data_IF_358162084073
#
_entry.id   IF_358162084073
#
_cell.length_a   1.000
_cell.length_b   1.000
_cell.length_c   1.000
_cell.angle_alpha   90.00
_cell.angle_beta   90.00
_cell.angle_gamma   90.00
#
_symmetry.space_group_name_H-M   'P 1'
#
loop_
_entity.id
_entity.type
_entity.pdbx_description
1 polymer ?
#
# COMPACT_ATOMS: atom_id res chain seq x y z
N UNK A 1 22.89 -14.25 -15.54
CA UNK A 1 23.34 -12.74 -14.85
C UNK A 1 22.59 -11.68 -15.41
N UNK A 2 22.10 -10.80 -15.15
CA UNK A 2 21.18 -10.36 -15.37
C UNK A 2 21.47 -9.08 -14.86
N UNK A 3 21.31 -7.58 -15.59
CA UNK A 3 21.83 -6.10 -14.95
C UNK A 3 20.19 -5.64 -14.65
N UNK A 4 20.22 -5.26 -13.05
CA UNK A 4 18.76 -5.00 -13.24
C UNK A 4 19.15 -3.43 -11.61
N UNK A 5 18.31 -2.60 -12.43
CA UNK A 5 17.97 -1.55 -12.03
C UNK A 5 16.79 -1.14 -10.83
N UNK A 6 17.08 -0.77 -9.58
CA UNK A 6 16.19 -0.50 -8.75
C UNK A 6 15.55 0.58 -8.34
N UNK A 7 14.56 1.21 -8.55
CA UNK A 7 14.09 2.43 -8.61
C UNK A 7 13.30 2.81 -7.04
N UNK A 8 13.27 3.39 -6.13
CA UNK A 8 12.47 3.35 -5.13
C UNK A 8 12.34 4.66 -4.27
N UNK A 9 11.35 5.55 -3.74
CA UNK A 9 10.87 6.59 -3.42
C UNK A 9 11.52 6.58 -1.65
N UNK A 10 11.73 7.68 -1.13
CA UNK A 10 12.78 7.85 0.12
C UNK A 10 11.56 7.64 1.00
N UNK A 11 11.40 6.48 1.29
CA UNK A 11 10.05 5.66 2.18
C UNK A 11 10.36 4.42 2.88
N UNK A 12 10.61 3.74 3.95
CA UNK A 12 10.94 2.84 4.71
C UNK A 12 9.58 1.66 4.58
N UNK A 13 8.60 1.93 4.27
CA UNK A 13 7.32 1.38 3.64
C UNK A 13 7.89 1.05 2.22
N UNK A 14 8.54 1.49 1.49
CA UNK A 14 8.53 1.17 0.15
C UNK A 14 10.19 0.88 -0.30
N UNK A 15 11.14 0.90 0.54
CA UNK A 15 12.19 0.41 0.46
C UNK A 15 12.36 -0.64 1.13
N UNK A 16 12.15 -1.11 2.31
CA UNK A 16 12.31 -2.01 3.11
C UNK A 16 11.57 -3.31 2.14
N UNK A 17 10.76 -3.66 2.17
CA UNK A 17 10.24 -4.88 1.17
C UNK A 17 10.61 -5.13 0.04
N UNK A 18 11.64 -4.43 -0.59
CA UNK A 18 12.80 -4.40 -1.98
C UNK A 18 14.06 -4.85 -1.36
N UNK A 19 14.19 -4.38 0.12
CA UNK A 19 15.74 -4.97 0.26
C UNK A 19 15.96 -6.58 0.16
N UNK A 20 15.11 -7.52 0.48
CA UNK A 20 15.22 -8.90 0.66
C UNK A 20 15.28 -9.79 -1.25
N UNK A 21 14.41 -9.12 -1.87
CA UNK A 21 14.71 -9.38 -2.94
C UNK A 21 15.68 -8.89 -3.86
N UNK A 22 16.36 -7.72 -3.82
CA UNK A 22 17.55 -7.30 -3.83
C UNK A 22 18.66 -8.47 -3.14
N UNK A 23 18.81 -8.55 -2.45
CA UNK A 23 19.45 -9.70 -1.64
C UNK A 23 19.50 -11.10 -1.92
N UNK A 24 18.28 -11.28 -3.05
CA UNK A 24 17.90 -12.61 -3.43
C UNK A 24 18.56 -12.54 -4.76
N UNK A 25 18.19 -11.90 -5.44
CA UNK A 25 18.91 -11.31 -6.84
C UNK A 25 20.32 -11.51 -6.55
N UNK A 26 20.61 -11.07 -6.36
CA UNK A 26 22.24 -10.17 -5.67
C UNK A 26 23.16 -12.16 -5.57
N UNK A 27 22.62 -12.99 -4.69
CA UNK A 27 22.64 -13.94 -4.53
C UNK A 27 22.34 -15.29 -5.56
N UNK A 28 21.66 -14.72 -6.63
CA UNK A 28 21.83 -15.57 -7.96
C UNK A 28 22.58 -15.29 -9.14
N UNK A 29 23.82 -14.60 -8.42
CA UNK A 29 24.81 -13.98 -9.29
C UNK A 29 24.02 -12.97 -10.37
N UNK A 30 22.75 -12.49 -10.11
CA UNK A 30 22.84 -10.83 -10.86
C UNK A 30 23.40 -9.55 -10.44
N UNK A 31 23.75 -8.62 -11.44
CA UNK A 31 24.26 -7.37 -11.09
C UNK A 31 22.96 -6.32 -10.76
N UNK A 32 22.85 -5.65 -9.31
CA UNK A 32 21.65 -5.26 -8.98
C UNK A 32 21.80 -3.75 -8.73
N UNK A 33 21.99 -2.84 -8.83
CA UNK A 33 21.95 -1.51 -9.06
C UNK A 33 21.02 -0.47 -8.37
N UNK A 34 20.94 -0.24 -6.90
CA UNK A 34 20.28 0.42 -6.35
C UNK A 34 19.87 1.94 -6.08
N UNK A 35 18.69 2.78 -7.51
CA UNK A 35 18.67 3.85 -7.05
C UNK A 35 18.05 4.39 -6.21
N UNK A 36 18.63 5.09 -4.85
CA UNK A 36 17.96 5.51 -3.61
C UNK A 36 18.97 6.42 -3.08
N UNK A 37 18.10 6.87 -1.77
CA UNK A 37 18.54 7.96 -0.84
C UNK A 37 20.08 7.78 0.48
N UNK A 38 20.41 8.61 0.67
CA UNK A 38 21.52 8.10 1.96
C UNK A 38 20.94 7.50 3.35
N UNK A 39 19.74 7.47 3.91
CA UNK A 39 19.51 7.07 4.80
C UNK A 39 19.07 5.74 5.02
N UNK A 40 19.24 4.98 3.22
CA UNK A 40 19.01 2.86 3.12
C UNK A 40 20.44 2.72 2.98
N UNK A 41 21.36 3.72 2.37
CA UNK A 41 22.51 3.29 1.79
C UNK A 41 22.99 1.98 2.82
N UNK A 42 22.60 2.12 4.05
CA UNK A 42 23.92 0.75 4.86
C UNK A 42 22.68 -0.56 4.53
N UNK A 43 21.53 -0.07 4.48
CA UNK A 43 20.68 -1.02 4.41
C UNK A 43 20.49 -2.11 2.87
N UNK A 44 21.11 -0.91 2.09
CA UNK A 44 20.95 -1.52 0.46
C UNK A 44 22.44 -2.02 0.16
N UNK A 45 23.42 -2.05 1.02
CA UNK A 45 24.60 -1.93 0.50
C UNK A 45 24.71 -3.79 1.30
N UNK A 46 24.14 -3.63 2.64
CA UNK A 46 24.08 -5.56 3.11
C UNK A 46 23.22 -6.83 2.36
N UNK A 47 22.69 -5.89 1.19
CA UNK A 47 22.03 -6.63 0.24
C UNK A 47 22.82 -7.05 -0.51
N UNK A 48 24.29 -6.36 -0.81
CA UNK A 48 25.35 -6.57 -1.98
C UNK A 48 24.92 -5.78 -2.87
N UNK A 49 23.90 -5.44 -3.27
CA UNK A 49 23.36 -4.28 -3.96
C UNK A 49 23.99 -3.44 -4.22
N UNK A 50 24.95 -2.67 -5.26
CA UNK A 50 25.74 -1.57 -5.79
C UNK A 50 24.43 -0.50 -5.19
N UNK A 51 25.07 0.41 -4.30
CA UNK A 51 24.22 1.92 -4.20
C UNK A 51 24.30 3.23 -4.49
N UNK A 52 23.38 3.66 -5.65
CA UNK A 52 23.66 5.03 -6.29
C UNK A 52 22.77 5.75 -5.89
N UNK A 53 23.55 7.16 -5.11
CA UNK A 53 22.30 8.34 -4.34
C UNK A 53 21.92 9.25 -5.20
N UNK A 54 20.67 9.41 -5.14
CA UNK A 54 19.98 10.51 -5.22
C UNK A 54 19.61 11.10 -4.70
N UNK A 55 20.40 11.46 -3.37
CA UNK A 55 19.47 13.02 -2.69
C UNK A 55 19.75 14.32 -3.33
N UNK A 56 20.83 14.45 -4.26
CA UNK A 56 21.15 15.76 -4.89
C UNK A 56 20.09 16.60 -5.65
N UNK A 57 18.95 15.39 -6.06
CA UNK A 57 17.89 15.66 -6.79
C UNK A 57 16.84 15.60 -5.75
N UNK A 58 16.62 15.79 -4.83
CA UNK A 58 15.94 15.99 -3.42
C UNK A 58 15.71 17.48 -3.73
N UNK A 59 14.51 18.18 -3.60
CA UNK A 59 14.32 19.39 -3.33
C UNK A 59 14.72 19.99 -1.56
N UNK A 60 15.60 20.65 -2.11
CA UNK A 60 16.00 21.41 -0.27
C UNK A 60 14.50 22.06 0.38
N UNK A 61 14.44 21.35 1.68
CA UNK A 61 13.54 21.84 2.42
C UNK A 61 13.68 22.60 3.45
N UNK A 62 13.33 23.52 3.94
CA UNK A 62 13.31 24.32 5.19
C UNK A 62 12.52 23.61 6.17
N UNK A 63 12.30 23.49 7.95
CA UNK A 63 11.88 22.75 8.82
C UNK A 63 10.19 23.13 8.44
N UNK A 64 9.68 24.30 8.24
CA UNK A 64 8.61 25.18 7.97
C UNK A 64 8.27 23.72 6.55
N UNK A 65 8.54 23.18 5.56
CA UNK A 65 8.76 22.79 4.54
C UNK A 65 8.51 21.08 5.04
N UNK A 66 9.15 20.50 5.49
CA UNK A 66 9.21 19.47 6.27
C UNK A 66 8.50 19.11 6.78
N UNK A 67 7.64 20.21 8.04
CA UNK A 67 6.77 19.82 8.69
C UNK A 67 5.43 19.32 7.71
N UNK A 68 5.40 20.37 6.73
CA UNK A 68 4.37 20.34 5.81
C UNK A 68 4.01 19.05 4.52
N UNK A 69 5.32 18.61 4.65
CA UNK A 69 5.25 17.10 3.89
C UNK A 69 4.50 16.20 4.21
N UNK A 70 4.20 16.53 5.96
CA UNK A 70 3.34 15.40 6.23
C UNK A 70 1.16 15.77 6.00
N UNK A 71 1.57 16.69 5.36
CA UNK A 71 0.22 17.19 4.55
C UNK A 71 -0.04 17.25 3.67
N UNK A 72 0.77 16.69 2.28
CA UNK A 72 0.96 17.44 0.75
C UNK A 72 -0.15 16.76 0.06
N UNK A 73 -0.70 17.05 -0.72
CA UNK A 73 -1.35 16.19 -1.81
C UNK A 73 -1.03 15.17 -2.56
N UNK A 74 -1.74 14.66 -2.94
CA UNK A 74 -1.30 13.23 -3.74
C UNK A 74 -1.11 14.21 -4.84
N UNK A 75 -2.44 15.07 -5.72
CA UNK A 75 -1.55 16.01 -6.54
C UNK A 75 -0.10 16.41 -6.38
N UNK A 76 0.01 17.23 -5.62
CA UNK A 76 1.61 18.09 -5.01
C UNK A 76 2.69 17.00 -5.06
N UNK A 77 2.42 15.96 -4.36
CA UNK A 77 3.46 14.55 -4.56
C UNK A 77 3.58 14.59 -6.24
N UNK A 78 3.06 13.85 -6.64
CA UNK A 78 3.14 13.41 -7.99
C UNK A 78 3.48 14.64 -9.10
N UNK A 79 3.43 16.01 -8.62
CA UNK A 79 3.79 17.15 -9.15
C UNK A 79 5.66 17.03 -9.38
N UNK A 80 5.60 16.93 -7.88
CA UNK A 80 7.07 16.38 -7.36
C UNK A 80 7.83 15.88 -8.11
N UNK A 81 7.48 14.61 -7.81
CA UNK A 81 7.77 13.30 -8.40
C UNK A 81 8.62 13.22 -10.45
N UNK A 82 7.29 14.16 -10.65
CA UNK A 82 7.95 15.00 -12.34
C UNK A 82 8.96 15.47 -12.74
N UNK A 83 9.03 16.97 -11.41
CA UNK A 83 9.87 17.96 -11.28
C UNK A 83 11.55 16.99 -11.05
N UNK A 84 11.37 16.12 -9.91
CA UNK A 84 12.51 15.30 -9.60
C UNK A 84 13.09 14.48 -10.83
N UNK A 85 12.13 14.20 -11.58
CA UNK A 85 12.27 13.05 -13.03
C UNK A 85 13.08 14.03 -14.13
N UNK A 86 12.45 15.50 -13.90
CA UNK A 86 13.31 15.90 -14.58
C UNK A 86 14.50 16.54 -14.50
N UNK A 87 15.08 17.01 -13.49
CA UNK A 87 16.25 17.18 -12.59
C UNK A 87 17.28 15.48 -12.95
N UNK A 88 16.72 14.24 -12.41
CA UNK A 88 17.59 13.09 -12.52
C UNK A 88 17.64 13.15 -14.23
N UNK A 89 16.93 13.30 -15.18
CA UNK A 89 17.15 13.06 -16.64
C UNK A 89 18.46 12.85 -17.04
N UNK A 90 19.27 13.95 -17.28
CA UNK A 90 20.86 13.55 -17.68
C UNK A 90 21.83 12.87 -17.25
N UNK A 91 21.60 12.67 -15.87
CA UNK A 91 21.85 11.58 -14.82
C UNK A 91 21.61 10.32 -15.43
N UNK A 92 19.89 9.99 -15.38
CA UNK A 92 19.77 8.94 -15.53
C UNK A 92 20.09 8.38 -16.72
N UNK A 93 19.99 9.41 -18.62
CA UNK A 93 20.55 8.89 -19.29
C UNK A 93 21.96 8.61 -19.66
N UNK A 94 22.84 9.15 -18.65
CA UNK A 94 24.21 8.15 -18.72
C UNK A 94 24.00 7.28 -17.81
N UNK A 95 23.70 6.70 -17.01
CA UNK A 95 23.41 5.62 -15.81
C UNK A 95 22.58 4.55 -17.10
N UNK A 96 21.70 4.65 -17.51
CA UNK A 96 20.81 3.89 -18.54
C UNK A 96 22.21 3.08 -19.78
N UNK A 97 23.03 4.22 -20.26
CA UNK A 97 24.01 4.15 -21.33
C UNK A 97 24.99 3.16 -20.89
N UNK A 98 25.51 3.79 -19.47
CA UNK A 98 26.46 2.93 -19.03
C UNK A 98 26.13 1.61 -18.62
N UNK A 99 25.04 1.37 -17.34
CA UNK A 99 24.72 0.43 -16.80
C UNK A 99 23.78 -0.27 -17.48
N UNK A 100 23.26 -0.36 -18.82
CA UNK A 100 22.35 -0.80 -19.57
C UNK A 100 21.35 -2.10 -19.08
N UNK A 101 20.54 -1.95 -18.12
CA UNK A 101 19.84 -2.82 -17.50
C UNK A 101 19.14 -3.62 -18.02
N UNK A 102 19.04 -5.12 -17.99
CA UNK A 102 17.69 -5.69 -18.76
C UNK A 102 16.47 -5.46 -18.14
N UNK A 103 16.49 -5.22 -17.30
CA UNK A 103 14.89 -4.83 -16.19
C UNK A 103 15.21 -3.88 -15.30
N UNK A 104 14.16 -3.08 -15.28
CA UNK A 104 13.81 -2.15 -14.23
C UNK A 104 12.77 -2.80 -13.18
N UNK A 105 13.36 -2.53 -11.93
CA UNK A 105 12.22 -2.72 -10.84
C UNK A 105 12.46 -1.62 -10.30
N UNK A 106 10.97 -1.19 -10.19
CA UNK A 106 10.45 0.01 -9.37
C UNK A 106 9.45 0.31 -8.53
N UNK A 107 9.51 1.10 -7.80
CA UNK A 107 8.40 1.00 -6.86
C UNK A 107 6.83 1.91 -7.88
N UNK A 108 6.09 1.37 -7.33
CA UNK A 108 4.75 1.51 -8.08
C UNK A 108 4.47 3.09 -7.80
N UNK A 109 5.21 4.04 -6.90
CA UNK A 109 4.89 5.48 -6.87
C UNK A 109 5.97 6.03 -6.78
N UNK A 110 7.39 5.61 -7.71
CA UNK A 110 8.31 6.43 -8.23
C UNK A 110 8.47 6.44 -9.78
N UNK A 111 8.17 7.62 -9.94
CA UNK A 111 7.52 7.99 -11.20
C UNK A 111 9.04 7.96 -12.04
N UNK A 112 10.14 8.30 -11.31
CA UNK A 112 11.67 8.68 -12.18
C UNK A 112 11.58 7.21 -12.90
N UNK A 113 11.69 6.28 -12.06
CA UNK A 113 11.66 4.70 -12.21
C UNK A 113 10.96 4.38 -13.74
N UNK A 114 9.61 4.56 -13.77
CA UNK A 114 8.90 3.90 -14.42
C UNK A 114 8.64 4.76 -15.95
N UNK A 115 8.48 6.04 -15.63
CA UNK A 115 9.48 7.01 -16.90
C UNK A 115 10.49 6.12 -17.81
N UNK A 116 11.51 6.26 -17.16
CA UNK A 116 13.34 6.08 -17.60
C UNK A 116 12.71 4.55 -18.28
N UNK A 117 12.16 3.63 -17.54
CA UNK A 117 11.96 2.15 -18.03
C UNK A 117 10.93 2.03 -19.07
N UNK A 118 10.33 3.22 -19.34
CA UNK A 118 9.70 3.98 -20.86
C UNK A 118 10.41 4.51 -21.87
N UNK A 119 10.85 5.46 -21.10
CA UNK A 119 12.04 5.98 -22.53
C UNK A 119 13.26 5.49 -23.03
N UNK A 120 13.61 4.37 -22.41
CA UNK A 120 14.29 3.52 -22.89
C UNK A 120 14.17 2.73 -23.19
N UNK A 121 12.87 2.19 -23.23
CA UNK A 121 12.09 0.56 -23.43
C UNK A 121 12.63 -0.64 -22.89
N UNK A 122 13.01 -0.68 -21.56
CA UNK A 122 13.91 -1.94 -20.68
C UNK A 122 12.33 -2.26 -20.33
N UNK A 123 12.56 -3.78 -20.16
CA UNK A 123 11.41 -4.02 -19.46
C UNK A 123 11.32 -4.02 -18.21
N UNK A 124 9.96 -3.46 -17.52
CA UNK A 124 9.76 -3.12 -16.31
C UNK A 124 8.67 -3.72 -15.59
N UNK A 125 9.12 -4.28 -13.86
CA UNK A 125 8.41 -5.17 -12.69
C UNK A 125 8.06 -3.72 -12.16
N UNK A 126 7.25 -4.00 -11.41
CA UNK A 126 6.35 -2.98 -10.39
C UNK A 126 6.61 -3.51 -9.21
N UNK A 127 6.52 -2.90 -7.72
CA UNK A 127 7.09 -3.06 -6.65
C UNK A 127 5.81 -2.73 -6.06
N UNK A 128 5.00 -3.10 -5.27
CA UNK A 128 3.54 -2.47 -4.98
C UNK A 128 3.84 -3.04 -3.54
N UNK A 129 4.03 -2.08 -2.47
CA UNK A 129 4.64 -2.04 -0.85
C UNK A 129 2.55 -2.03 -0.02
N UNK A 130 1.98 -2.27 -0.76
CA UNK A 130 0.46 -2.38 -0.43
C UNK A 130 -0.45 -3.41 -1.19
N UNK A 131 -1.72 -3.19 -0.81
CA UNK A 131 -2.47 -3.67 -1.89
C UNK A 131 -2.45 -3.40 -3.16
N UNK A 132 -2.58 -4.62 -4.22
CA UNK A 132 -2.15 -4.05 -5.85
C UNK A 132 -3.75 -3.41 -5.61
N UNK A 133 -4.18 -2.29 -6.60
CA UNK A 133 -5.32 -1.57 -6.06
C UNK A 133 -5.71 -1.58 -7.79
N UNK A 134 -7.62 -1.73 -8.24
CA UNK A 134 -8.36 -1.32 -8.93
C UNK A 134 -9.35 -1.05 -8.70
N UNK A 135 -10.49 -0.64 -10.04
CA UNK A 135 -12.03 -0.38 -9.85
C UNK A 135 -12.64 -1.27 -8.42
N UNK A 136 -12.28 -2.15 -8.15
CA UNK A 136 -12.72 -3.20 -7.04
C UNK A 136 -11.89 -3.05 -5.87
N UNK A 137 -10.96 -3.21 -5.88
CA UNK A 137 -10.05 -3.22 -4.55
C UNK A 137 -9.95 -1.59 -3.95
N UNK A 138 -10.07 -0.49 -5.07
CA UNK A 138 -10.01 0.55 -4.54
C UNK A 138 -11.06 1.11 -3.37
N UNK A 139 -12.12 -0.26 -3.39
CA UNK A 139 -13.18 0.44 -2.81
C UNK A 139 -13.28 0.00 -1.30
N UNK A 140 -11.84 -0.80 -0.40
CA UNK A 140 -10.95 -0.88 0.31
C UNK A 140 -10.78 0.64 1.12
N UNK A 141 -10.38 1.30 0.53
CA UNK A 141 -9.55 2.68 0.21
C UNK A 141 -10.90 3.95 0.94
N UNK A 142 -10.69 4.79 2.45
CA UNK A 142 -11.57 5.34 2.78
C UNK A 142 -10.85 6.97 2.50
N UNK A 143 -11.68 7.10 1.16
CA UNK A 143 -11.15 8.60 1.08
C UNK A 143 -12.33 9.77 1.52
N UNK A 144 -11.58 11.18 1.89
CA UNK A 144 -12.33 12.12 2.75
C UNK A 144 -12.96 12.76 1.47
N UNK A 145 -13.79 13.63 1.57
CA UNK A 145 -14.36 14.84 0.32
C UNK A 145 -13.46 14.62 -0.40
N UNK A 146 -11.89 15.76 0.55
CA UNK A 146 -10.98 16.88 0.16
C UNK A 146 -9.66 16.07 -0.72
N UNK A 147 -9.73 14.69 -0.05
CA UNK A 147 -8.58 13.59 -1.25
C UNK A 147 -9.50 13.67 -2.29
N UNK A 148 -11.03 13.14 -2.51
CA UNK A 148 -11.83 12.75 -3.93
C UNK A 148 -11.26 13.96 -4.83
N UNK A 149 -11.64 15.10 -4.08
CA UNK A 149 -11.41 16.35 -4.87
C UNK A 149 -9.87 17.00 -5.42
N UNK A 150 -9.00 16.51 -4.81
CA UNK A 150 -7.49 16.54 -4.70
C UNK A 150 -7.58 15.69 -6.25
N UNK A 151 -7.74 14.60 -6.14
CA UNK A 151 -7.83 13.71 -7.06
C UNK A 151 -8.31 14.19 -8.56
N UNK A 152 -9.88 14.57 -8.55
CA UNK A 152 -10.43 15.12 -9.78
C UNK A 152 -9.59 16.16 -9.93
N UNK A 153 -9.37 17.13 -9.54
CA UNK A 153 -8.93 18.52 -9.89
C UNK A 153 -7.65 18.26 -9.96
N UNK A 154 -6.87 17.25 -9.41
CA UNK A 154 -5.17 16.90 -9.45
C UNK A 154 -4.88 16.85 -11.34
N UNK A 155 -5.45 15.93 -11.49
CA UNK A 155 -5.33 15.07 -12.93
C UNK A 155 -5.01 16.01 -14.28
N UNK A 156 -5.94 17.67 -14.24
CA UNK A 156 -5.47 18.37 -15.31
C UNK A 156 -3.93 18.91 -14.92
N UNK A 157 -3.59 18.93 -13.49
CA UNK A 157 -2.77 20.10 -13.60
C UNK A 157 -1.57 18.77 -13.53
N UNK A 158 -1.45 17.85 -13.12
CA UNK A 158 -0.53 16.40 -13.27
C UNK A 158 -0.31 16.04 -15.05
N UNK A 159 -1.15 16.09 -15.42
CA UNK A 159 -1.33 15.97 -17.16
C UNK A 159 -0.12 17.35 -18.04
N UNK A 160 -0.59 18.56 -17.10
CA UNK A 160 0.01 19.97 -17.48
C UNK A 160 1.65 19.55 -17.37
N UNK A 161 2.21 19.06 -15.42
CA UNK A 161 3.56 19.13 -15.75
C UNK A 161 4.30 18.09 -16.56
N UNK A 162 3.81 16.46 -16.67
CA UNK A 162 4.04 15.97 -17.68
C UNK A 162 4.16 16.46 -18.80
N UNK A 163 3.64 17.49 -19.69
CA UNK A 163 4.21 17.83 -20.52
C UNK A 163 5.50 18.60 -21.16
N UNK A 164 5.94 19.24 -19.55
CA UNK A 164 7.43 19.77 -19.50
C UNK A 164 8.56 18.09 -19.34
N UNK A 165 8.25 17.09 -19.69
CA UNK A 165 9.24 16.06 -20.05
C UNK A 165 8.94 15.48 -21.60
N UNK A 166 8.04 15.88 -22.32
CA UNK A 166 8.13 15.60 -23.42
C UNK A 166 9.10 16.44 -24.21
N UNK A 167 10.11 17.17 -24.16
CA UNK A 167 11.11 17.86 -24.71
C UNK A 167 12.14 16.53 -24.87
N UNK A 168 12.17 15.94 -23.54
CA UNK A 168 13.47 15.27 -23.01
C UNK A 168 13.06 13.63 -23.21
N UNK A 169 12.00 13.37 -24.30
CA UNK A 169 11.73 12.14 -24.77
C UNK A 169 11.05 11.57 -23.76
N UNK A 170 10.25 11.68 -22.95
CA UNK A 170 9.64 11.16 -22.20
C UNK A 170 7.92 10.79 -22.43
N UNK A 171 7.23 9.76 -22.82
CA UNK A 171 6.42 9.50 -23.82
C UNK A 171 5.24 9.21 -22.61
N UNK A 172 4.35 9.82 -22.23
CA UNK A 172 3.15 9.00 -21.06
C UNK A 172 1.82 9.03 -22.11
N UNK A 173 1.24 8.00 -22.35
CA UNK A 173 0.06 7.98 -22.92
C UNK A 173 -1.22 7.75 -22.14
N UNK A 174 -1.15 7.72 -20.85
CA UNK A 174 -2.08 8.16 -19.90
C UNK A 174 -1.70 8.80 -18.68
N UNK A 175 -1.91 9.27 -17.81
CA UNK A 175 -1.79 10.22 -16.49
C UNK A 175 -1.93 9.02 -15.42
N UNK A 176 -3.35 8.63 -15.60
CA UNK A 176 -3.05 7.32 -14.63
C UNK A 176 -2.48 6.45 -14.72
N UNK A 177 -1.87 5.77 -15.73
CA UNK A 177 -0.93 4.98 -15.53
C UNK A 177 0.28 5.11 -15.00
N UNK A 178 0.63 6.14 -14.39
CA UNK A 178 1.92 6.61 -13.67
C UNK A 178 1.39 6.35 -11.86
N UNK A 179 0.11 6.51 -11.75
CA UNK A 179 -0.42 6.25 -10.31
C UNK A 179 -1.19 4.91 -9.84
N UNK A 180 -1.96 4.25 -11.13
CA UNK A 180 -1.84 2.83 -11.40
C UNK A 180 -1.76 2.17 -12.16
N UNK A 181 -1.38 1.14 -11.78
CA UNK A 181 -1.19 -0.23 -13.37
C UNK A 181 -1.88 -0.80 -13.35
N UNK A 182 -1.92 -1.32 -14.52
CA UNK A 182 -2.82 -1.72 -15.51
C UNK A 182 -2.64 -3.34 -15.50
N UNK A 183 -3.62 -4.05 -15.79
CA UNK A 183 -3.79 -5.84 -15.93
C UNK A 183 -2.22 -6.05 -17.27
N UNK A 184 -1.95 -5.21 -17.60
CA UNK A 184 -0.71 -5.76 -17.99
C UNK A 184 0.75 -5.07 -18.34
N UNK A 185 0.77 -4.54 -16.51
CA UNK A 185 1.74 -4.45 -16.10
C UNK A 185 2.22 -5.42 -15.37
N UNK A 186 3.55 -5.78 -15.23
CA UNK A 186 4.10 -6.94 -14.54
C UNK A 186 4.15 -6.20 -13.57
N UNK A 187 3.59 -6.75 -11.91
CA UNK A 187 3.81 -6.42 -10.90
C UNK A 187 3.84 -7.41 -9.95
N UNK A 188 4.66 -7.49 -8.58
CA UNK A 188 5.23 -8.12 -7.60
C UNK A 188 4.29 -7.26 -6.53
N UNK A 189 3.53 -8.40 -5.62
CA UNK A 189 2.30 -7.58 -4.54
C UNK A 189 3.42 -8.16 -3.36
N UNK A 190 3.54 -7.45 -2.19
CA UNK A 190 4.13 -8.17 -0.92
C UNK A 190 3.07 -8.84 -0.06
N UNK A 191 2.20 -9.46 -0.83
CA UNK A 191 0.71 -10.01 -0.15
C UNK A 191 0.20 -11.21 -0.55
N UNK A 192 -0.12 -12.21 0.21
CA UNK A 192 -1.04 -13.57 -0.46
C UNK A 192 -1.91 -13.02 -1.49
N UNK A 193 -2.37 -14.08 -1.93
CA UNK A 193 -3.78 -14.10 -2.63
C UNK A 193 -4.92 -13.98 -2.07
N UNK A 194 -4.96 -14.68 -0.72
CA UNK A 194 -6.21 -14.61 -0.05
C UNK A 194 -6.45 -13.30 1.09
N UNK A 195 -4.82 -13.02 1.18
CA UNK A 195 -5.43 -11.28 1.97
C UNK A 195 -5.44 -10.07 0.66
N UNK A 196 -4.81 -10.33 -0.33
CA UNK A 196 -5.85 -9.64 -1.20
C UNK A 196 -6.89 -8.95 -1.82
N UNK A 197 -7.40 -7.96 -1.81
CA UNK A 197 -9.10 -8.10 -1.75
C UNK A 197 -8.83 -8.06 -2.94
N UNK A 198 -9.99 -8.95 -3.70
CA UNK A 198 -10.35 -9.44 -5.23
C UNK A 198 -9.24 -9.64 -6.14
N UNK A 199 -7.93 -10.24 -5.39
CA UNK A 199 -7.20 -11.22 -6.10
C UNK A 199 -7.52 -11.50 -7.20
N UNK A 200 -8.39 -12.40 -7.50
CA UNK A 200 -9.14 -12.78 -9.01
C UNK A 200 -9.15 -11.91 -9.78
N UNK A 201 -9.33 -10.42 -9.88
CA UNK A 201 -9.83 -9.48 -10.66
C UNK A 201 -8.10 -8.80 -11.54
N UNK A 202 -7.00 -9.65 -10.95
CA UNK A 202 -6.16 -9.11 -11.48
C UNK A 202 -5.57 -10.02 -12.31
N UNK A 203 -4.88 -9.97 -13.22
CA UNK A 203 -4.27 -11.03 -14.21
C UNK A 203 -2.85 -11.48 -13.84
N UNK A 204 -2.81 -12.15 -14.35
CA UNK A 204 -1.13 -13.09 -14.41
C UNK A 204 0.56 -12.50 -14.52
N UNK A 205 0.19 -11.25 -14.63
CA UNK A 205 1.32 -9.84 -14.65
C UNK A 205 1.02 -10.00 -13.35
N UNK A 206 0.66 -10.26 -12.10
CA UNK A 206 0.68 -9.89 -11.03
C UNK A 206 0.69 -11.01 -10.07
N UNK A 207 1.67 -11.17 -9.17
CA UNK A 207 2.32 -11.87 -8.59
C UNK A 207 2.16 -11.35 -6.93
N UNK A 208 1.63 -12.54 -6.16
CA UNK A 208 1.44 -12.18 -5.15
C UNK A 208 2.46 -13.19 -4.23
N UNK A 209 3.15 -12.37 -4.06
CA UNK A 209 4.59 -13.55 -3.28
C UNK A 209 4.61 -13.77 -2.18
N UNK A 210 3.77 -13.01 -1.20
CA UNK A 210 3.66 -13.12 0.26
C UNK A 210 4.05 -11.66 0.66
N UNK A 211 4.54 -11.19 2.38
CA UNK A 211 5.01 -10.76 2.79
C UNK A 211 6.67 -10.65 2.22
N UNK A 212 7.46 -9.95 2.67
CA UNK A 212 8.49 -9.37 2.04
C UNK A 212 8.84 -9.24 3.74
N UNK A 213 9.47 -10.62 4.36
CA UNK A 213 9.74 -10.54 5.76
C UNK A 213 11.27 -11.13 5.13
N UNK A 214 11.85 -10.76 6.07
CA UNK A 214 13.91 -11.16 6.06
C UNK A 214 14.11 -11.63 7.47
N UNK A 215 13.14 -12.58 7.98
CA UNK A 215 13.34 -13.24 8.80
C UNK A 215 13.00 -14.70 9.10
N UNK A 216 14.12 -15.69 9.86
CA UNK A 216 13.72 -17.38 9.97
C UNK A 216 13.07 -17.32 11.69
N UNK A 217 12.83 -16.09 12.19
CA UNK A 217 11.86 -16.19 13.53
C UNK A 217 10.67 -16.85 13.08
N UNK A 218 10.41 -17.63 14.03
CA UNK A 218 9.10 -18.10 14.20
C UNK A 218 8.19 -17.92 15.18
N UNK A 219 6.83 -17.83 15.33
CA UNK A 219 5.87 -17.37 16.58
C UNK A 219 6.56 -18.27 17.53
N UNK A 220 6.62 -17.08 18.75
CA UNK A 220 7.12 -18.23 20.48
C UNK A 220 6.26 -17.56 21.49
N UNK A 221 4.80 -17.58 21.42
CA UNK A 221 4.31 -16.90 22.41
C UNK A 221 4.04 -17.87 23.99
N UNK A 222 4.84 -18.69 24.38
CA UNK A 222 5.33 -19.26 25.49
C UNK A 222 5.89 -18.34 26.13
N UNK A 223 4.82 -17.66 27.50
CA UNK A 223 5.53 -16.73 28.50
C UNK A 223 4.44 -16.55 29.22
N UNK A 224 4.51 -16.51 30.75
CA UNK A 224 3.76 -16.48 32.28
C UNK A 224 2.65 -15.36 31.93
N UNK A 225 2.87 -14.46 31.16
CA UNK A 225 2.44 -13.21 31.50
C UNK A 225 1.86 -12.71 29.81
N UNK A 226 0.37 -12.27 29.02
CA UNK A 226 0.50 -11.88 28.11
C UNK A 226 1.54 -10.59 27.79
N UNK A 227 1.52 -10.66 26.18
CA UNK A 227 2.74 -9.45 25.68
C UNK A 227 1.75 -8.25 24.90
N UNK A 228 1.56 -7.25 25.17
CA UNK A 228 0.92 -6.37 23.91
C UNK A 228 2.08 -5.46 23.82
N UNK A 229 2.13 -5.13 22.30
CA UNK A 229 2.97 -4.63 21.31
C UNK A 229 2.44 -3.36 20.94
N UNK A 230 2.77 -2.22 20.84
CA UNK A 230 2.01 -0.69 20.50
C UNK A 230 2.78 0.17 19.34
N UNK A 231 2.69 0.10 18.37
CA UNK A 231 3.28 0.87 17.65
C UNK A 231 2.64 1.80 16.37
N UNK A 232 2.89 3.21 16.28
CA UNK A 232 2.16 4.29 15.39
C UNK A 232 2.62 3.85 14.21
N UNK A 233 3.78 3.38 13.93
CA UNK A 233 4.70 3.54 12.72
C UNK A 233 5.84 4.42 12.32
N UNK A 234 6.42 5.06 11.27
CA UNK A 234 7.72 5.54 11.39
C UNK A 234 6.62 7.10 11.13
N UNK A 235 5.45 7.51 10.36
CA UNK A 235 5.15 8.67 9.32
C UNK A 235 4.66 9.67 10.67
N UNK A 236 3.24 9.22 11.17
CA UNK A 236 2.72 9.29 11.82
C UNK A 236 2.19 8.77 12.88
N UNK A 237 3.46 9.08 13.73
CA UNK A 237 3.94 8.78 15.46
C UNK A 237 3.72 9.63 16.28
N UNK A 238 4.00 10.38 15.99
CA UNK A 238 3.60 12.11 17.16
C UNK A 238 2.75 12.57 17.47
N UNK A 239 2.14 11.07 18.61
CA UNK A 239 0.63 11.02 19.12
C UNK A 239 0.66 10.98 20.47
N UNK A 240 1.39 12.10 21.96
CA UNK A 240 1.90 11.59 22.57
C UNK A 240 0.98 11.41 23.52
N UNK A 241 -0.44 12.42 23.37
CA UNK A 241 -2.01 11.85 24.22
C UNK A 241 -2.73 10.31 23.89
N UNK A 242 -2.44 9.94 22.79
CA UNK A 242 -2.32 8.16 22.54
C UNK A 242 -1.29 7.38 23.46
N UNK A 243 -0.17 7.93 23.68
CA UNK A 243 0.65 6.64 24.10
C UNK A 243 0.19 6.69 25.43
N UNK A 244 0.10 8.36 26.49
CA UNK A 244 -0.81 8.38 27.26
C UNK A 244 -2.03 7.82 27.90
N UNK A 245 -2.96 7.72 27.16
CA UNK A 245 -3.73 6.62 27.28
C UNK A 245 -3.60 5.31 27.12
N UNK A 246 -2.59 5.07 26.43
CA UNK A 246 -2.50 3.59 26.23
C UNK A 246 -1.52 3.19 27.62
N UNK A 247 -0.95 3.84 28.13
CA UNK A 247 -0.10 3.49 29.44
C UNK A 247 -1.03 3.12 30.20
N UNK A 248 -2.02 5.04 30.64
CA UNK A 248 -3.26 4.69 31.55
C UNK A 248 -4.61 3.20 31.67
N UNK A 249 -4.40 3.31 30.21
CA UNK A 249 -5.46 1.74 30.01
C UNK A 249 -4.87 0.50 30.28
N UNK A 250 -3.47 0.47 30.28
CA UNK A 250 -2.66 -0.88 30.80
C UNK A 250 -1.83 -1.24 31.93
N UNK A 251 -1.80 -0.30 32.43
CA UNK A 251 -0.58 -0.21 33.68
C UNK A 251 -1.35 -1.22 34.84
N UNK A 252 -2.70 -1.37 34.95
CA UNK A 252 -3.36 -1.79 35.96
C UNK A 252 -3.58 -3.48 35.38
N UNK A 253 -3.48 -3.67 34.26
CA UNK A 253 -3.14 -5.23 33.42
C UNK A 253 -2.28 -5.85 33.75
N UNK A 254 -2.63 -7.40 33.99
CA UNK A 254 -1.89 -8.45 34.17
C UNK A 254 -1.09 -8.92 33.18
N UNK A 255 -0.47 -8.04 32.36
CA UNK A 255 0.09 -8.25 30.91
C UNK A 255 1.28 -7.24 30.80
N UNK A 256 2.68 -7.30 29.89
CA UNK A 256 3.64 -6.81 29.97
C UNK A 256 3.30 -5.70 28.51
N UNK A 257 3.69 -4.90 28.39
CA UNK A 257 3.82 -3.78 27.36
C UNK A 257 4.94 -3.34 26.39
N UNK A 258 5.12 -3.54 25.52
CA UNK A 258 6.11 -2.73 25.12
C UNK A 258 5.68 -1.77 23.96
N UNK A 259 6.47 -0.65 23.83
CA UNK A 259 5.71 0.80 23.17
C UNK A 259 6.53 1.27 22.03
N UNK A 260 6.75 1.24 20.71
CA UNK A 260 8.08 1.98 20.15
C UNK A 260 7.04 3.17 20.15
N UNK A 261 7.19 4.32 19.81
CA UNK A 261 7.19 5.60 19.82
C UNK A 261 7.63 6.28 18.52
N UNK A 262 8.93 6.03 18.32
CA UNK A 262 9.58 6.44 17.49
C UNK A 262 10.62 7.72 18.16
N UNK A 263 11.14 8.75 16.98
CA UNK A 263 11.98 9.94 17.32
C UNK A 263 11.09 11.04 17.94
N UNK A 264 10.35 10.94 17.05
CA UNK A 264 9.26 12.33 17.19
C UNK A 264 8.73 12.52 18.85
N UNK A 265 8.56 11.06 20.00
CA UNK A 265 8.13 11.70 20.76
C UNK A 265 9.59 11.32 21.74
N UNK A 266 9.65 12.89 22.94
CA UNK A 266 10.26 12.74 23.65
C UNK A 266 9.41 11.85 24.97
N UNK A 267 10.78 10.51 25.27
CA UNK A 267 9.85 9.77 26.16
C UNK A 267 9.82 10.34 27.55
N UNK A 268 9.99 11.08 27.91
CA UNK A 268 10.09 12.04 29.38
C UNK A 268 8.82 12.89 29.73
N UNK A 269 8.27 13.03 28.39
CA UNK A 269 6.96 13.66 28.06
C UNK A 269 6.15 12.52 28.49
N UNK A 270 5.77 11.51 28.35
CA UNK A 270 4.74 10.61 29.27
C UNK A 270 4.71 10.18 30.00
N UNK A 271 5.20 10.77 31.67
CA UNK A 271 5.53 10.55 32.33
C UNK A 271 6.10 9.46 32.88
N UNK A 272 5.64 9.40 34.31
CA UNK A 272 6.26 8.16 35.25
C UNK A 272 5.82 6.49 34.53
N UNK A 273 6.95 5.71 34.26
CA UNK A 273 6.46 4.35 33.48
C UNK A 273 6.15 3.45 34.23
N UNK A 274 4.90 2.39 34.69
CA UNK A 274 4.76 1.54 35.44
C UNK A 274 5.42 0.18 35.25
N UNK A 275 6.27 -0.75 35.98
CA UNK A 275 7.06 -1.54 35.75
C UNK A 275 6.90 -2.68 34.89
N UNK A 276 5.20 -2.63 34.65
CA UNK A 276 4.97 -3.91 33.15
C UNK A 276 5.09 -3.24 31.80
N UNK A 277 5.32 -1.62 31.95
CA UNK A 277 5.05 -0.87 30.50
C UNK A 277 6.80 -0.04 30.29
N UNK A 278 7.49 -0.99 29.10
CA UNK A 278 8.13 -0.35 28.71
C UNK A 278 8.00 0.64 27.05
N UNK A 279 8.74 1.60 27.17
CA UNK A 279 8.77 2.37 26.08
C UNK A 279 10.56 2.92 25.11
N UNK A 280 10.15 2.67 24.45
CA UNK A 280 11.71 2.64 23.37
C UNK A 280 11.43 3.52 21.96
N UNK A 281 12.28 4.18 21.61
CA UNK A 281 12.38 4.59 20.56
C UNK A 281 12.45 3.76 19.11
N UNK A 282 12.83 2.60 19.09
CA UNK A 282 13.00 1.57 17.78
C UNK A 282 13.24 0.06 18.51
N UNK A 283 12.58 -0.71 18.38
CA UNK A 283 12.69 -2.08 18.20
C UNK A 283 12.67 -2.63 17.39
N UNK A 284 13.07 -3.92 17.37
CA UNK A 284 13.22 -5.25 16.53
C UNK A 284 11.63 -6.10 16.68
N UNK A 285 10.95 -5.33 15.44
CA UNK A 285 9.61 -5.49 15.37
C UNK A 285 9.28 -6.74 15.09
N UNK A 286 9.94 -7.52 14.54
CA UNK A 286 9.55 -8.96 13.97
C UNK A 286 10.04 -9.98 15.37
N UNK A 287 11.03 -9.48 15.92
CA UNK A 287 11.46 -10.02 17.38
C UNK A 287 9.90 -10.10 18.40
N UNK A 288 9.67 -8.85 18.28
CA UNK A 288 8.64 -8.15 19.53
C UNK A 288 6.88 -8.93 18.93
N UNK A 289 7.11 -8.87 17.93
CA UNK A 289 5.61 -9.63 17.33
C UNK A 289 5.85 -10.63 17.39
N UNK A 290 6.64 -11.90 17.32
CA UNK A 290 7.24 -13.54 17.34
C UNK A 290 6.15 -13.54 19.35
N UNK A 291 6.58 -12.66 19.66
CA UNK A 291 6.62 -13.09 21.32
C UNK A 291 4.94 -12.45 21.53
N UNK A 292 4.39 -11.67 21.07
CA UNK A 292 3.60 -10.51 21.51
C UNK A 292 2.40 -11.48 21.07
N UNK A 293 1.28 -11.16 22.11
CA UNK A 293 -0.46 -11.91 22.20
C UNK A 293 -1.16 -10.95 21.58
N UNK A 294 -1.15 -9.26 21.72
CA UNK A 294 -1.85 -8.34 20.93
C UNK A 294 -1.02 -7.23 20.18
N UNK A 295 -1.28 -6.69 18.80
CA UNK A 295 -0.52 -5.22 18.44
C UNK A 295 -1.39 -4.29 18.55
N UNK A 296 -1.34 -2.86 18.86
CA UNK A 296 -1.99 -1.82 18.54
C UNK A 296 -1.01 -1.59 17.49
N UNK A 297 -2.02 -1.35 16.36
CA UNK A 297 -1.25 -0.88 15.58
C UNK A 297 -1.86 0.41 14.57
N UNK A 298 -1.31 1.39 13.73
CA UNK A 298 -1.83 2.03 12.76
C UNK A 298 -2.44 1.91 11.24
N UNK A 299 -1.82 0.21 11.39
CA UNK A 299 -2.40 -0.46 10.08
C UNK A 299 -1.78 -0.28 8.73
N UNK A 300 -0.26 0.41 8.69
CA UNK A 300 0.75 0.56 7.73
C UNK A 300 0.76 -1.26 7.09
N UNK A 301 0.90 -1.08 5.94
CA UNK A 301 0.71 -2.84 5.07
C UNK A 301 1.95 -3.62 5.59
N UNK A 302 3.09 -3.00 5.63
CA UNK A 302 4.09 -3.83 6.54
C UNK A 302 4.06 -4.84 7.74
N UNK A 303 3.63 -3.29 8.64
CA UNK A 303 3.24 -3.62 9.99
C UNK A 303 1.97 -4.75 10.38
N UNK A 304 1.11 -4.67 10.07
CA UNK A 304 0.05 -5.64 9.92
C UNK A 304 0.44 -6.76 9.14
N UNK A 305 1.33 -7.04 7.74
CA UNK A 305 1.48 -8.27 7.06
C UNK A 305 3.10 -9.43 8.03
N UNK A 306 3.49 -8.26 8.92
CA UNK A 306 4.39 -9.08 9.83
C UNK A 306 3.87 -9.06 11.12
N UNK A 307 2.68 -8.59 11.56
CA UNK A 307 1.90 -9.38 12.65
C UNK A 307 0.96 -10.54 12.31
N UNK A 308 0.66 -10.14 10.82
CA UNK A 308 -0.05 -11.83 10.59
C UNK A 308 1.26 -12.80 10.65
N UNK A 309 2.39 -12.60 9.97
CA UNK A 309 3.22 -13.64 9.47
C UNK A 309 3.48 -13.93 10.60
N UNK A 310 3.53 -13.39 11.98
CA UNK A 310 4.10 -14.05 13.32
C UNK A 310 2.65 -14.56 14.05
N UNK A 311 1.73 -14.09 13.53
CA UNK A 311 0.27 -15.21 13.99
C UNK A 311 0.02 -14.14 15.45
N UNK A 312 0.29 -12.64 15.00
CA UNK A 312 -0.07 -11.86 15.96
C UNK A 312 -1.59 -11.23 15.79
N UNK A 313 -2.76 -11.31 16.60
CA UNK A 313 -4.14 -10.41 16.55
C UNK A 313 -3.79 -8.66 16.75
N UNK A 314 -4.78 -8.18 15.98
CA UNK A 314 -4.91 -7.21 16.57
C UNK A 314 -5.75 -5.86 16.46
N UNK A 315 -5.20 -4.98 17.34
CA UNK A 315 -5.78 -3.16 17.60
C UNK A 315 -5.64 -2.61 16.72
N UNK A 316 -6.97 -2.38 15.33
CA UNK A 316 -6.50 -1.82 14.30
C UNK A 316 -6.59 -0.03 14.46
N UNK A 317 -5.83 0.78 14.28
CA UNK A 317 -5.73 2.21 15.00
C UNK A 317 -5.28 3.05 13.32
N UNK A 318 -6.19 3.06 12.28
CA UNK A 318 -5.61 3.49 10.89
C UNK A 318 -5.99 5.38 11.12
N UNK A 319 -4.99 5.43 10.68
CA UNK A 319 -4.69 7.00 10.37
C UNK A 319 -4.62 7.80 9.05
N UNK A 320 -4.45 7.01 7.81
CA UNK A 320 -4.80 7.08 6.47
C UNK A 320 -6.05 6.29 5.70
N UNK A 321 -6.37 6.85 4.85
CA UNK A 321 -7.65 5.48 3.53
C UNK A 321 -6.76 4.40 3.10
N UNK A 322 -5.59 4.82 3.13
CA UNK A 322 -4.85 3.32 2.79
C UNK A 322 -4.69 2.40 3.92
N UNK A 323 -4.26 2.83 4.86
CA UNK A 323 -3.82 2.39 6.28
C UNK A 323 -5.19 1.36 6.94
N UNK A 324 -6.97 2.29 6.62
CA UNK A 324 -8.33 2.09 6.40
C UNK A 324 -8.39 0.44 5.37
N UNK A 325 -7.66 0.91 4.38
CA UNK A 325 -8.65 -0.54 3.97
C UNK A 325 -7.48 -1.86 4.47
N UNK A 326 -6.22 -1.90 4.89
CA UNK A 326 -5.51 -3.13 5.15
C UNK A 326 -5.96 -3.18 6.53
N UNK A 327 -6.66 -2.10 7.46
CA UNK A 327 -7.04 -2.63 8.76
C UNK A 327 -8.87 -3.49 8.29
N UNK A 328 -9.58 -2.87 7.53
CA UNK A 328 -11.09 -3.90 7.37
C UNK A 328 -10.77 -4.78 6.69
N UNK A 329 -9.39 -5.17 5.74
CA UNK A 329 -9.11 -6.61 5.31
C UNK A 329 -8.88 -7.76 6.70
N UNK A 330 -8.01 -7.07 7.07
CA UNK A 330 -7.54 -7.71 8.39
C UNK A 330 -8.41 -8.07 9.46
N UNK A 331 -9.74 -7.05 9.63
CA UNK A 331 -10.88 -7.45 9.94
C UNK A 331 -12.01 -8.43 9.32
N UNK A 332 -12.04 -8.17 8.54
CA UNK A 332 -12.66 -9.04 7.86
C UNK A 332 -12.27 -10.39 7.34
N UNK A 333 -11.06 -11.04 7.79
CA UNK A 333 -10.44 -12.32 8.11
C UNK A 333 -10.36 -12.84 9.38
N UNK A 334 -10.73 -11.83 10.38
CA UNK A 334 -11.19 -11.69 11.27
C UNK A 334 -9.52 -12.12 12.58
N UNK A 335 -8.33 -11.33 12.07
CA UNK A 335 -7.45 -11.28 12.42
C UNK A 335 -7.36 -9.66 13.56
N UNK A 336 -8.42 -9.46 14.21
CA UNK A 336 -8.25 -8.60 14.99
C UNK A 336 -9.80 -7.35 14.73
N UNK A 337 -9.74 -6.29 15.54
CA UNK A 337 -10.83 -5.04 15.68
C UNK A 337 -10.81 -3.98 15.82
N UNK A 338 -11.08 -3.23 15.11
CA UNK A 338 -10.99 -1.60 15.19
C UNK A 338 -11.28 -0.98 16.44
N UNK A 339 -9.98 0.05 16.82
CA UNK A 339 -10.00 0.85 17.74
C UNK A 339 -11.26 2.15 17.68
N UNK A 340 -12.44 2.24 17.82
CA UNK A 340 -12.88 3.48 17.49
C UNK A 340 -13.08 4.03 18.68
N UNK A 341 -12.80 4.13 19.80
CA UNK A 341 -12.68 4.93 20.92
C UNK A 341 -10.84 5.16 21.82
N UNK A 342 -10.42 6.17 21.28
CA UNK A 342 -8.88 5.91 21.80
C UNK A 342 -8.82 6.74 23.20
N UNK A 343 -10.16 6.44 24.13
CA UNK A 343 -9.80 7.16 25.35
C UNK A 343 -9.24 5.31 26.09
N UNK A 344 -9.12 5.91 27.32
CA UNK A 344 -8.59 4.58 28.53
C UNK A 344 -8.86 3.80 28.57
N UNK A 345 -10.61 3.86 28.86
CA UNK A 345 -11.13 2.42 28.80
C UNK A 345 -11.45 1.67 27.04
N UNK A 346 -11.65 2.59 26.28
CA UNK A 346 -12.09 2.46 24.89
C UNK A 346 -10.89 1.03 24.28
N UNK A 347 -9.13 1.82 24.92
CA UNK A 347 -7.97 1.07 24.45
C UNK A 347 -8.34 -0.08 25.31
N UNK A 348 -8.55 0.18 26.51
CA UNK A 348 -8.12 -0.93 27.92
C UNK A 348 -9.52 -2.83 27.26
N UNK A 349 -10.23 -1.72 27.27
CA UNK A 349 -11.81 -2.56 26.61
C UNK A 349 -11.11 -3.30 25.05
N UNK A 350 -10.79 -3.12 23.81
CA UNK A 350 -9.94 -3.36 22.98
C UNK A 350 -9.27 -3.98 23.08
N UNK A 351 -8.02 -4.24 24.23
CA UNK A 351 -7.01 -5.06 24.16
C UNK A 351 -7.60 -6.53 24.63
N UNK A 352 -8.71 -6.32 25.87
CA UNK A 352 -9.00 -7.28 26.38
C UNK A 352 -9.82 -8.02 25.64
N UNK A 353 -10.56 -7.19 24.90
CA UNK A 353 -11.40 -8.06 23.57
C UNK A 353 -10.53 -8.96 22.92
N UNK A 354 -9.56 -8.35 22.23
CA UNK A 354 -8.60 -9.47 21.51
C UNK A 354 -7.68 -10.70 22.59
N UNK A 355 -7.36 -10.38 23.86
CA UNK A 355 -6.78 -11.33 24.70
C UNK A 355 -7.48 -12.52 24.76
N UNK A 356 -9.10 -12.07 24.90
CA UNK A 356 -9.96 -13.37 25.77
C UNK A 356 -10.69 -13.92 24.61
N UNK A 357 -10.51 -13.64 23.50
CA UNK A 357 -11.63 -14.00 22.30
C UNK A 357 -10.25 -14.61 21.24
N UNK A 358 -10.07 -16.10 21.95
CA UNK A 358 -9.09 -17.15 21.05
C UNK A 358 -9.14 -16.97 19.05
N UNK A 359 -10.77 -16.47 18.80
CA UNK A 359 -10.65 -16.63 17.46
C UNK A 359 -9.58 -15.84 16.90
N UNK A 360 -9.21 -14.34 17.56
CA UNK A 360 -8.69 -13.47 16.27
C UNK A 360 -7.27 -14.27 16.58
N UNK A 361 -6.61 -14.75 17.55
CA UNK A 361 -4.96 -15.61 17.18
C UNK A 361 -5.17 -16.65 16.54
N UNK A 362 -6.54 -17.16 16.44
CA UNK A 362 -6.96 -18.42 15.58
C UNK A 362 -6.51 -17.80 13.88
N UNK A 363 -7.61 -17.11 13.46
CA UNK A 363 -7.34 -16.51 12.40
C UNK A 363 -6.06 -15.90 11.87
N UNK A 364 -5.10 -15.36 13.16
CA UNK A 364 -4.11 -14.72 12.52
C UNK A 364 -3.43 -15.72 12.56
N UNK A 365 -3.10 -16.99 13.23
CA UNK A 365 -2.35 -18.11 12.56
C UNK A 365 -2.43 -18.89 11.44
N UNK A 366 -3.95 -18.85 10.84
CA UNK A 366 -4.14 -18.93 9.55
C UNK A 366 -3.83 -17.70 8.40
N UNK A 367 -3.82 -16.55 8.91
CA UNK A 367 -3.28 -16.11 7.47
C UNK A 367 -1.95 -16.63 7.67
N UNK A 368 -1.13 -16.39 8.61
CA UNK A 368 1.14 -16.67 9.22
C UNK A 368 1.10 -18.08 8.33
N UNK A 369 0.06 -19.35 8.73
CA UNK A 369 0.49 -20.20 7.50
C UNK A 369 0.38 -20.05 6.01
N UNK A 370 -0.37 -19.57 5.39
CA UNK A 370 -1.12 -18.92 4.04
C UNK A 370 -0.01 -17.84 3.28
N UNK A 371 0.02 -17.29 4.60
CA UNK A 371 1.76 -16.23 4.25
C UNK A 371 2.96 -16.78 3.63
N UNK A 372 3.31 -17.84 4.64
CA UNK A 372 4.58 -18.60 4.65
C UNK A 372 4.43 -19.96 4.06
N UNK A 373 3.41 -19.71 3.09
CA UNK A 373 3.13 -21.00 1.60
C UNK A 373 3.64 -20.09 0.61
N UNK A 374 3.57 -19.06 0.37
CA UNK A 374 3.75 -18.19 -0.89
C UNK A 374 4.94 -18.00 -1.37
N UNK A 375 5.60 -17.72 -2.25
CA UNK A 375 6.80 -18.19 -3.06
C UNK A 375 7.94 -17.00 -2.51
N UNK A 376 7.69 -16.14 -1.52
CA UNK A 376 8.43 -15.13 -0.69
C UNK A 376 9.71 -14.32 -2.05
N UNK A 377 10.91 -13.83 -1.99
CA UNK A 377 11.96 -13.26 -2.07
C UNK A 377 12.15 -14.32 -3.23
N UNK A 378 11.86 -15.34 -3.43
CA UNK A 378 12.20 -16.05 -4.39
C UNK A 378 11.63 -15.92 -5.35
N UNK A 379 10.19 -16.40 -5.33
CA UNK A 379 9.91 -16.35 -6.48
C UNK A 379 9.26 -14.64 -6.82
N UNK A 380 9.51 -13.57 -6.38
CA UNK A 380 9.89 -12.56 -6.66
C UNK A 380 10.96 -11.98 -7.45
N UNK A 381 12.31 -12.99 -7.49
CA UNK A 381 13.24 -12.97 -8.19
C UNK A 381 13.26 -13.46 -9.27
N UNK A 382 12.61 -14.28 -9.37
CA UNK A 382 12.44 -15.61 -10.39
C UNK A 382 11.53 -14.64 -11.47
N UNK A 383 10.58 -14.51 -10.61
CA UNK A 383 9.44 -13.06 -11.69
C UNK A 383 9.98 -12.16 -12.28
N UNK A 384 11.53 -11.19 -11.62
CA UNK A 384 12.09 -10.19 -12.16
C UNK A 384 13.38 -10.96 -13.63
N UNK A 385 13.58 -11.64 -13.09
CA UNK A 385 14.85 -12.74 -14.17
C UNK A 385 14.08 -12.98 -15.12
N UNK A 386 12.81 -13.29 -15.14
CA UNK A 386 11.51 -13.73 -16.53
C UNK A 386 10.82 -12.49 -16.97
N UNK A 387 10.91 -11.55 -16.75
CA UNK A 387 10.50 -10.58 -17.14
C UNK A 387 11.19 -10.37 -18.42
N UNK A 388 10.19 -9.56 -19.77
CA UNK A 388 8.51 -9.49 -19.66
C UNK A 388 7.93 -10.80 -19.92
N UNK A 389 7.02 -10.87 -18.85
CA UNK A 389 6.37 -12.19 -18.86
C UNK A 389 5.12 -11.57 -20.13
N UNK A 390 5.40 -12.52 -21.21
CA UNK A 390 4.92 -12.08 -22.36
C UNK A 390 3.81 -13.49 -22.55
N UNK A 391 2.68 -13.35 -20.89
CA UNK A 391 1.60 -14.16 -20.86
C UNK A 391 0.41 -13.14 -21.90
N UNK A 392 -0.17 -14.28 -22.39
CA UNK A 392 -1.49 -14.14 -23.11
C UNK A 392 -2.81 -13.91 -21.90
N UNK A 393 -2.53 -13.00 -20.72
CA UNK A 393 -3.45 -13.46 -19.78
C UNK A 393 -4.34 -12.33 -20.27
N UNK A 394 -5.80 -13.39 -19.27
CA UNK A 394 -7.09 -13.06 -19.69
C UNK A 394 -7.28 -11.59 -18.97
N UNK A 395 -7.53 -10.83 -19.42
CA UNK A 395 -7.94 -9.68 -18.60
C UNK A 395 -9.13 -9.43 -17.92
N UNK A 396 -9.32 -9.87 -16.83
CA UNK A 396 -10.72 -10.42 -16.61
C UNK A 396 -11.39 -8.60 -16.29
N UNK A 397 -10.38 -8.06 -16.30
CA UNK A 397 -11.41 -6.22 -15.81
C UNK A 397 -11.72 -5.82 -17.23
N UNK A 398 -10.82 -6.53 -18.26
CA UNK A 398 -11.32 -5.53 -19.93
C UNK A 398 -12.35 -6.08 -20.18
N UNK A 399 -13.02 -7.44 -19.62
CA UNK A 399 -13.87 -8.17 -19.80
C UNK A 399 -15.37 -7.65 -19.10
N UNK A 400 -15.15 -7.20 -17.68
CA UNK A 400 -16.04 -7.15 -16.56
C UNK A 400 -16.68 -5.75 -17.34
N UNK A 401 -15.51 -4.89 -17.75
CA UNK A 401 -15.73 -3.07 -17.82
C UNK A 401 -16.46 -3.09 -19.22
N UNK A 402 -16.30 -4.12 -20.64
CA UNK A 402 -16.83 -4.47 -21.82
C UNK A 402 -18.21 -4.88 -21.48
N UNK A 403 -18.71 -6.05 -20.52
CA UNK A 403 -20.07 -6.34 -20.45
C UNK A 403 -20.64 -5.25 -19.29
N UNK A 404 -20.08 -4.56 -19.12
CA UNK A 404 -20.54 -3.24 -18.08
C UNK A 404 -20.85 -2.27 -18.63
N UNK A 405 -19.90 -1.75 -19.80
CA UNK A 405 -20.29 -1.21 -20.65
C UNK A 405 -21.52 -0.71 -21.21
N UNK A 406 -21.64 -2.09 -22.15
CA UNK A 406 -22.65 -2.13 -22.68
C UNK A 406 -24.36 -1.88 -21.84
N UNK A 407 -24.41 -2.02 -20.55
CA UNK A 407 -25.39 -2.16 -19.38
C UNK A 407 -25.40 -0.85 -19.22
N UNK A 408 -23.97 -0.11 -18.99
CA UNK A 408 -23.86 1.71 -18.29
C UNK A 408 -24.54 2.48 -19.46
N UNK A 409 -24.65 1.80 -20.76
CA UNK A 409 -25.01 2.40 -22.17
C UNK A 409 -26.46 2.48 -22.04
N UNK A 410 -27.15 1.51 -21.72
CA UNK A 410 -28.85 1.15 -21.79
C UNK A 410 -29.03 1.90 -20.52
N UNK A 411 -28.54 1.48 -19.40
CA UNK A 411 -29.18 2.50 -17.96
C UNK A 411 -29.45 3.91 -18.65
N UNK A 412 -27.89 4.14 -19.08
CA UNK A 412 -28.26 5.88 -19.39
C UNK A 412 -29.56 6.28 -20.24
N UNK A 413 -29.06 5.25 -21.63
CA UNK A 413 -30.31 5.75 -22.17
C UNK A 413 -31.53 5.38 -21.67
N UNK A 414 -32.22 4.52 -20.73
CA UNK A 414 -33.27 4.51 -20.02
C UNK A 414 -33.05 5.87 -18.92
N UNK A 415 -32.74 6.18 -18.28
CA UNK A 415 -32.68 7.26 -17.47
C UNK A 415 -32.80 8.50 -18.58
N UNK A 416 -31.82 8.60 -19.78
CA UNK A 416 -32.49 10.26 -20.36
C UNK A 416 -33.75 9.86 -20.77
N UNK A 417 -35.10 8.58 -20.91
CA UNK A 417 -35.73 8.65 -21.51
C UNK A 417 -36.59 8.76 -20.08
N UNK A 418 -36.37 8.91 -19.23
CA UNK A 418 -37.37 8.58 -18.14
C UNK A 418 -37.04 10.21 -17.50
N UNK A 419 -36.01 10.67 -17.70
CA UNK A 419 -35.73 12.26 -18.00
C UNK A 419 -36.63 13.23 -18.30
N UNK A 420 -36.37 12.32 -19.42
CA UNK A 420 -37.42 13.29 -20.53
C UNK A 420 -38.78 13.00 -20.31
N UNK A 421 -39.28 11.75 -20.03
CA UNK A 421 -40.78 11.48 -19.68
C UNK A 421 -41.12 12.33 -18.41
N UNK A 422 -40.17 12.44 -17.50
CA UNK A 422 -40.87 13.43 -16.37
C UNK A 422 -40.88 14.68 -16.68
N UNK A 423 -39.72 15.21 -17.44
CA UNK A 423 -39.35 16.60 -17.79
C UNK A 423 -40.67 16.99 -18.66
N UNK A 424 -41.47 16.56 -19.35
CA UNK A 424 -42.92 16.97 -19.96
C UNK A 424 -43.88 16.60 -18.67
N UNK A 425 -43.74 16.09 -17.69
CA UNK A 425 -44.77 16.20 -16.81
C UNK A 425 -44.50 17.26 -15.61
N UNK A 426 -43.27 17.95 -15.27
CA UNK A 426 -43.38 18.65 -14.38
C UNK A 426 -42.45 19.55 -14.97
N UNK A 427 -43.15 20.77 -14.69
CA UNK A 427 -42.82 22.34 -14.89
C UNK A 427 -41.11 22.34 -14.70
N UNK A 428 -40.63 23.48 -15.68
CA UNK A 428 -39.04 23.50 -15.95
C UNK A 428 -38.66 24.09 -14.80
N UNK A 429 -38.86 23.92 -13.46
CA UNK A 429 -37.92 24.14 -12.37
C UNK A 429 -37.44 23.06 -11.35
N UNK A 430 -37.64 22.18 -12.12
CA UNK A 430 -37.52 21.04 -10.83
C UNK A 430 -36.37 20.00 -12.15
N UNK A 431 -36.31 20.15 -13.27
CA UNK A 431 -35.00 19.27 -14.00
C UNK A 431 -34.11 18.75 -14.04
N UNK A 432 -33.49 20.02 -13.42
CA UNK A 432 -31.89 19.88 -12.85
C UNK A 432 -31.46 19.47 -11.72
N UNK A 433 -32.60 19.89 -10.60
CA UNK A 433 -32.78 18.45 -9.21
C UNK A 433 -32.76 17.23 -9.42
N UNK A 434 -33.72 16.42 -10.40
CA UNK A 434 -34.44 15.54 -11.12
C UNK A 434 -32.94 14.96 -11.31
N UNK A 435 -32.27 15.42 -12.67
CA UNK A 435 -31.27 14.83 -13.41
C UNK A 435 -29.71 14.56 -11.95
N UNK A 436 -29.57 15.46 -11.37
CA UNK A 436 -28.73 15.30 -10.43
C UNK A 436 -28.97 14.24 -9.62
N UNK A 437 -29.93 14.46 -8.90
CA UNK A 437 -30.84 13.16 -8.19
C UNK A 437 -30.01 11.81 -8.54
N UNK A 438 -30.64 11.59 -9.81
CA UNK A 438 -30.82 10.82 -10.56
C UNK A 438 -29.33 10.01 -10.70
N UNK A 439 -28.65 10.92 -11.13
CA UNK A 439 -26.70 11.22 -11.15
C UNK A 439 -26.48 10.19 -9.58
N UNK A 440 -26.70 10.88 -8.29
CA UNK A 440 -26.37 10.13 -7.19
C UNK A 440 -26.75 9.00 -6.86
N UNK A 441 -28.22 8.43 -7.40
CA UNK A 441 -28.69 7.47 -6.60
C UNK A 441 -28.33 6.25 -8.35
N UNK A 442 -27.66 6.90 -8.98
CA UNK A 442 -27.46 5.59 -9.83
C UNK A 442 -25.72 4.95 -10.06
N UNK A 443 -24.90 5.90 -9.78
CA UNK A 443 -24.10 5.64 -9.31
C UNK A 443 -24.00 4.23 -8.26
N UNK A 444 -24.65 4.22 -6.92
CA UNK A 444 -24.70 2.79 -6.38
C UNK A 444 -25.19 1.87 -6.94
N UNK A 445 -25.88 2.07 -7.46
CA UNK A 445 -26.91 0.66 -8.20
C UNK A 445 -25.83 -0.17 -9.35
N UNK A 446 -24.98 1.00 -10.49
CA UNK A 446 -23.69 0.50 -11.45
C UNK A 446 -23.14 -0.20 -10.70
N UNK A 447 -22.47 0.13 -9.67
CA UNK A 447 -21.69 -0.46 -8.74
C UNK A 447 -21.98 -1.81 -7.46
N UNK A 448 -23.07 -1.72 -7.37
CA UNK A 448 -23.93 -2.89 -6.64
C UNK A 448 -23.61 -3.92 -8.12
N UNK A 449 -24.05 -3.61 -9.28
CA UNK A 449 -24.63 -4.31 -10.75
C UNK A 449 -23.42 -5.22 -11.06
N UNK A 450 -21.96 -3.91 -11.02
CA UNK A 450 -21.16 -4.33 -11.77
C UNK A 450 -19.89 -5.71 -10.39
N UNK A 451 -20.59 -5.02 -9.18
CA UNK A 451 -19.97 -6.11 -8.17
C UNK A 451 -20.88 -7.69 -8.15
N UNK A 452 -21.74 -7.64 -8.68
CA UNK A 452 -22.88 -9.00 -8.86
C UNK A 452 -22.47 -9.62 -10.07
N UNK A 453 -21.93 -9.17 -11.40
CA UNK A 453 -21.34 -9.03 -12.39
C UNK A 453 -19.86 -10.19 -12.10
N UNK A 454 -19.14 -9.32 -11.19
CA UNK A 454 -17.77 -9.86 -11.00
C UNK A 454 -18.00 -11.57 -10.32
N UNK A 455 -18.95 -11.35 -9.29
CA UNK A 455 -19.43 -12.68 -8.67
C UNK A 455 -19.33 -13.79 -9.30
N UNK A 456 -20.30 -13.78 -10.39
CA UNK A 456 -20.72 -14.41 -11.28
C UNK A 456 -19.89 -14.62 -11.82
N UNK A 457 -19.07 -14.00 -12.44
CA UNK A 457 -17.84 -14.28 -13.86
C UNK A 457 -16.45 -15.14 -12.51
N UNK A 458 -16.42 -14.39 -11.91
CA UNK A 458 -15.31 -15.65 -10.91
C UNK A 458 -15.65 -16.88 -10.93
N UNK A 459 -17.27 -16.92 -10.14
CA UNK A 459 -17.60 -18.04 -9.97
C UNK A 459 -17.36 -19.31 -10.78
N UNK A 460 -17.49 -18.68 -12.38
CA UNK A 460 -17.67 -19.29 -13.59
C UNK A 460 -16.08 -19.76 -14.04
N UNK A 461 -15.29 -19.12 -13.96
CA UNK A 461 -13.59 -18.78 -13.76
C UNK A 461 -13.21 -20.24 -12.76
N UNK A 462 -13.77 -20.17 -11.03
CA UNK A 462 -13.04 -20.73 -10.22
C UNK A 462 -13.92 -22.43 -10.45
N UNK A 463 -14.54 -22.95 -11.74
CA UNK A 463 -15.21 -23.96 -11.76
C UNK A 463 -16.12 -24.59 -10.45
N UNK A 464 -16.99 -23.49 -10.18
CA UNK A 464 -18.12 -23.90 -8.78
C UNK A 464 -19.37 -22.96 -9.39
#
# INVERSE_FOLDING_TARGET
>A
MKKIAFFCIPAHGHTNPMLPVAAELVQCGNKVRFYSFEEFREKIEKTGAEFISCDRFLPELNEKQKENLKNISQTEMSIQDIRITLKMNDFLEKEFKEFQPDVVYTDSVCFWGKLNAWKFNVPMVVSTSTFAFNQLSSQYIKNTPAELADMIFGLPKISKELKTLEPYGYHVKNTLSLVQNDNSTDCIVYTSENFQPYSESFSDHYRFVGPSVFSKILPNKKKDRPLVYISMGTVINDRPDFYKNCISALKDMEIDVIISCGNAIDKSSLGELPENIKVYNYVDQLDILSKADAFITHCGMNSVSESLYMATPMVFYPQTGEQYAVARRAKEIGAGEMLTDDSVEGIKKAVKTILDNKNYARSADKCSKDFRSCSGTAGAAEFIENAPNKSNGYDFLKEVNKASGKFNIIYWIVACILIVLFGVFITWKFTWIAGVTAGVFSYPFGRAMQKKMYKSMAAKRSGK
#
